data_IF_178474526406
#
_entry.id   IF_178474526406
#
_cell.length_a   1.000
_cell.length_b   1.000
_cell.length_c   1.000
_cell.angle_alpha   90.00
_cell.angle_beta   90.00
_cell.angle_gamma   90.00
#
_symmetry.space_group_name_H-M   'P 1'
#
loop_
_entity.id
_entity.type
_entity.pdbx_description
1 polymer ?
#
# COMPACT_ATOMS: atom_id res chain seq x y z
N UNK A 1 2.50 -33.03 -41.06
CA UNK A 1 2.34 -31.81 -40.89
C UNK A 1 1.38 -31.78 -39.69
N UNK A 2 1.25 -32.53 -38.61
CA UNK A 2 0.50 -32.51 -37.49
C UNK A 2 1.10 -32.07 -36.41
N UNK A 3 2.75 -32.75 -36.35
CA UNK A 3 3.44 -32.75 -35.23
C UNK A 3 3.90 -31.19 -35.34
N UNK A 4 3.96 -30.55 -36.40
CA UNK A 4 4.61 -28.93 -36.56
C UNK A 4 3.54 -28.33 -35.88
N UNK A 5 2.37 -28.43 -36.20
CA UNK A 5 1.70 -27.52 -35.63
C UNK A 5 1.42 -27.49 -34.17
N UNK A 6 1.52 -28.54 -33.44
CA UNK A 6 1.77 -29.36 -31.66
C UNK A 6 2.96 -28.86 -31.44
N UNK A 7 4.12 -28.84 -32.33
CA UNK A 7 5.23 -27.84 -31.60
C UNK A 7 5.09 -26.50 -31.61
N UNK A 8 4.73 -25.71 -32.78
CA UNK A 8 3.61 -24.16 -32.68
C UNK A 8 3.39 -23.94 -31.34
N UNK A 9 2.32 -24.36 -31.32
CA UNK A 9 0.94 -24.13 -29.99
C UNK A 9 1.81 -23.75 -28.62
N UNK A 10 2.73 -25.28 -28.53
CA UNK A 10 3.52 -25.63 -27.29
C UNK A 10 4.76 -24.34 -27.03
N UNK A 11 5.00 -23.98 -28.24
CA UNK A 11 6.33 -23.01 -28.20
C UNK A 11 5.02 -21.63 -27.77
N UNK A 12 3.88 -21.49 -28.74
CA UNK A 12 3.40 -19.99 -27.93
C UNK A 12 2.56 -20.49 -26.71
N UNK A 13 2.05 -21.53 -25.97
CA UNK A 13 2.05 -21.56 -24.52
C UNK A 13 2.77 -21.08 -23.96
N UNK A 14 4.51 -21.88 -24.13
CA UNK A 14 5.33 -21.16 -22.87
C UNK A 14 5.94 -20.02 -23.46
N UNK A 15 5.50 -18.93 -24.39
CA UNK A 15 6.08 -18.02 -24.30
C UNK A 15 4.78 -17.05 -23.74
N UNK A 16 3.89 -17.50 -23.61
CA UNK A 16 2.60 -16.95 -22.78
C UNK A 16 2.82 -16.92 -21.57
N UNK A 17 2.90 -18.03 -21.12
CA UNK A 17 3.56 -18.38 -19.84
C UNK A 17 4.61 -17.47 -19.37
N UNK A 18 5.23 -17.77 -19.79
CA UNK A 18 6.94 -16.85 -19.79
C UNK A 18 6.37 -15.32 -19.94
N UNK A 19 6.10 -14.50 -20.45
CA UNK A 19 5.29 -13.17 -20.40
C UNK A 19 4.68 -12.86 -19.26
N UNK A 20 3.49 -13.84 -18.80
CA UNK A 20 2.74 -13.81 -17.54
C UNK A 20 3.61 -14.11 -16.55
N UNK A 21 4.18 -14.78 -16.17
CA UNK A 21 5.26 -15.06 -15.14
C UNK A 21 6.24 -14.34 -15.01
N UNK A 22 6.93 -13.81 -16.01
CA UNK A 22 8.18 -13.48 -16.01
C UNK A 22 7.79 -12.01 -15.70
N UNK A 23 7.05 -11.19 -16.39
CA UNK A 23 6.10 -9.87 -15.80
C UNK A 23 5.86 -9.53 -14.86
N UNK A 24 5.32 -10.04 -13.85
CA UNK A 24 4.89 -10.37 -12.61
C UNK A 24 6.14 -10.41 -11.86
N UNK A 25 7.18 -10.84 -12.08
CA UNK A 25 8.37 -10.97 -11.42
C UNK A 25 9.00 -9.39 -11.63
N UNK A 26 9.34 -8.95 -12.65
CA UNK A 26 10.25 -8.00 -13.00
C UNK A 26 9.05 -6.92 -12.14
N UNK A 27 8.17 -6.44 -12.44
CA UNK A 27 7.40 -5.85 -11.50
C UNK A 27 7.19 -6.11 -9.59
N UNK A 28 7.58 -7.22 -9.31
CA UNK A 28 7.57 -7.53 -8.12
C UNK A 28 9.35 -6.97 -7.45
N UNK A 29 10.43 -6.35 -8.61
CA UNK A 29 11.48 -6.48 -8.16
C UNK A 29 11.35 -4.57 -8.06
N UNK A 30 10.47 -4.01 -8.40
CA UNK A 30 10.60 -2.60 -8.70
C UNK A 30 10.91 -2.08 -7.04
N UNK A 31 11.37 -1.08 -6.92
CA UNK A 31 11.78 -0.64 -5.24
C UNK A 31 10.38 0.62 -5.09
N UNK A 32 9.32 0.83 -4.13
CA UNK A 32 8.82 1.55 -4.43
C UNK A 32 9.13 2.49 -3.53
N UNK A 33 9.16 3.98 -4.43
CA UNK A 33 8.66 5.41 -3.62
C UNK A 33 7.77 5.74 -3.39
N UNK A 34 7.68 6.10 -1.92
CA UNK A 34 6.49 7.30 -2.08
C UNK A 34 6.80 8.97 -2.07
N UNK A 35 5.51 9.47 -3.01
CA UNK A 35 5.60 10.45 -3.85
C UNK A 35 4.57 11.63 -2.80
N UNK A 36 4.84 11.23 -1.14
CA UNK A 36 4.16 11.68 -0.34
C UNK A 36 2.63 13.08 -0.55
N UNK A 37 2.01 11.43 -1.16
CA UNK A 37 0.72 12.61 -1.71
C UNK A 37 -0.66 12.85 -0.68
N UNK A 38 -0.22 12.19 0.38
CA UNK A 38 -1.01 11.95 1.59
C UNK A 38 -2.69 11.22 1.72
N UNK A 39 -2.64 10.49 0.67
CA UNK A 39 -3.94 9.67 0.20
C UNK A 39 -3.90 8.41 1.30
N UNK A 40 -2.45 7.93 1.30
CA UNK A 40 -2.89 7.05 2.59
C UNK A 40 -3.47 7.70 3.73
N UNK A 41 -2.88 8.93 4.00
CA UNK A 41 -4.21 9.57 5.23
C UNK A 41 -5.31 9.81 4.96
N UNK A 42 -6.18 9.56 3.72
CA UNK A 42 -7.50 9.43 3.46
C UNK A 42 -8.22 8.22 4.32
N UNK A 43 -7.23 7.21 4.51
CA UNK A 43 -7.71 5.79 4.95
C UNK A 43 -8.68 5.78 6.14
N UNK A 44 -9.67 5.14 6.79
CA UNK A 44 -10.02 5.19 8.08
C UNK A 44 -9.24 3.64 8.97
N UNK A 45 -8.54 4.32 9.67
CA UNK A 45 -6.88 2.85 10.04
C UNK A 45 -7.68 2.60 10.94
N UNK A 46 -8.00 1.27 11.59
CA UNK A 46 -8.18 1.17 12.83
C UNK A 46 -6.62 0.39 13.29
N UNK A 47 -6.51 0.96 14.93
CA UNK A 47 -5.73 0.57 15.32
C UNK A 47 -5.81 -0.68 16.30
N UNK A 48 -4.41 -1.47 16.53
CA UNK A 48 -4.51 -2.37 17.37
C UNK A 48 -4.00 -1.72 18.80
N UNK A 49 -4.25 -2.66 20.10
CA UNK A 49 -4.23 -1.72 21.03
C UNK A 49 -2.38 -1.29 21.63
N UNK A 50 -1.33 -2.20 21.12
CA UNK A 50 -0.32 -1.80 20.92
C UNK A 50 -0.07 -0.06 20.35
N UNK A 51 -0.10 -0.21 19.49
CA UNK A 51 -0.40 0.56 18.65
C UNK A 51 -0.86 2.39 19.29
N UNK A 52 -1.94 1.75 19.94
CA UNK A 52 -2.65 2.42 20.84
C UNK A 52 -1.58 3.38 21.68
N UNK A 53 -1.27 2.07 22.48
CA UNK A 53 -0.68 2.43 23.70
C UNK A 53 0.54 3.22 23.30
N UNK A 54 1.87 2.65 22.53
CA UNK A 54 2.80 3.77 22.21
C UNK A 54 2.71 4.62 21.92
N UNK A 55 1.63 5.20 21.17
CA UNK A 55 1.09 6.78 20.67
C UNK A 55 0.39 7.57 21.66
N UNK A 56 0.01 6.32 22.74
CA UNK A 56 -0.57 7.77 23.79
C UNK A 56 1.16 7.98 25.21
N UNK A 57 1.46 6.89 24.98
CA UNK A 57 3.11 6.91 26.13
C UNK A 57 3.75 8.11 25.45
N UNK A 58 4.16 8.30 23.98
CA UNK A 58 4.77 9.60 23.51
C UNK A 58 4.17 10.61 23.30
N UNK A 59 2.85 10.38 24.42
CA UNK A 59 2.33 11.60 25.02
C UNK A 59 1.08 12.86 24.12
N UNK A 60 0.36 11.97 22.56
CA UNK A 60 -0.48 11.79 22.01
C UNK A 60 -1.84 11.52 22.10
N UNK A 61 -2.86 12.76 22.65
CA UNK A 61 -4.13 12.73 23.26
C UNK A 61 -4.92 13.05 22.27
N UNK A 62 -6.04 12.42 21.98
CA UNK A 62 -7.39 12.54 21.37
C UNK A 62 -7.19 12.55 19.94
N UNK A 63 -6.47 11.11 19.67
CA UNK A 63 -5.92 10.46 18.40
C UNK A 63 -6.98 9.54 17.80
N UNK A 64 -7.85 9.19 18.64
CA UNK A 64 -8.73 8.44 18.83
C UNK A 64 -10.18 8.76 17.93
N UNK A 65 -11.10 8.07 17.30
CA UNK A 65 -12.35 8.44 16.73
C UNK A 65 -13.64 8.16 18.18
N UNK A 66 -14.79 8.63 18.02
CA UNK A 66 -15.39 8.44 19.36
C UNK A 66 -15.57 7.11 19.73
N UNK A 67 -15.33 5.75 18.50
CA UNK A 67 -15.55 4.48 18.98
C UNK A 67 -14.23 3.96 19.62
N UNK A 68 -13.30 4.99 19.64
CA UNK A 68 -12.25 4.34 20.21
C UNK A 68 -11.05 3.17 19.66
N UNK A 69 -11.61 3.09 18.60
CA UNK A 69 -11.08 2.29 17.68
C UNK A 69 -10.27 2.66 16.79
N UNK A 70 -10.46 3.59 16.00
CA UNK A 70 -9.88 4.31 14.58
C UNK A 70 -9.31 5.43 14.74
N UNK A 71 -8.03 6.05 13.90
CA UNK A 71 -7.33 6.90 13.96
C UNK A 71 -8.10 8.29 13.43
N UNK A 72 -8.55 9.35 14.88
CA UNK A 72 -9.21 10.29 14.48
C UNK A 72 -9.23 11.09 12.98
N UNK A 73 -9.84 11.31 12.43
CA UNK A 73 -9.95 12.03 10.78
C UNK A 73 -10.77 13.42 11.28
N UNK A 74 -9.76 14.60 10.71
CA UNK A 74 -10.09 16.09 10.24
C UNK A 74 -10.34 16.26 9.30
N UNK A 75 -11.16 16.91 8.93
CA UNK A 75 -11.59 17.53 7.24
C UNK A 75 -11.59 15.99 6.57
N UNK A 76 -11.75 15.16 6.43
CA UNK A 76 -11.53 13.72 5.52
C UNK A 76 -10.05 12.98 5.46
N UNK A 77 -9.16 13.67 6.87
CA UNK A 77 -7.73 12.76 6.72
C UNK A 77 -7.38 12.80 7.98
N UNK A 78 -6.51 11.88 8.67
CA UNK A 78 -5.81 11.64 9.61
C UNK A 78 -5.61 12.60 10.30
N UNK A 79 -5.90 12.77 11.68
CA UNK A 79 -5.55 13.89 12.48
C UNK A 79 -3.22 14.16 12.46
N UNK A 80 -3.05 12.81 12.02
CA UNK A 80 -1.46 13.28 12.02
C UNK A 80 -1.07 14.00 10.36
N UNK A 81 -2.00 14.20 10.11
CA UNK A 81 -1.49 14.63 8.29
C UNK A 81 -0.94 15.88 8.61
N UNK A 82 0.27 16.21 8.01
CA UNK A 82 0.96 17.85 8.33
C UNK A 82 1.10 17.76 6.87
N UNK A 83 0.57 19.25 5.90
CA UNK A 83 1.03 20.04 4.93
C UNK A 83 1.30 21.13 4.87
N UNK A 84 2.57 20.96 4.40
CA UNK A 84 3.47 21.98 3.97
C UNK A 84 4.06 22.39 2.82
N UNK A 85 3.33 23.47 2.09
CA UNK A 85 4.18 23.79 0.63
C UNK A 85 3.43 22.95 -0.28
N UNK A 86 2.93 22.16 -0.28
CA UNK A 86 2.19 21.01 -1.29
C UNK A 86 2.50 19.38 -1.09
N UNK A 87 3.45 19.76 0.54
CA UNK A 87 4.23 18.22 0.75
C UNK A 87 3.44 17.52 1.56
N UNK A 88 3.07 16.22 2.03
CA UNK A 88 2.52 15.66 3.07
C UNK A 88 3.97 15.17 4.24
N UNK A 89 3.59 15.14 5.24
CA UNK A 89 4.25 14.70 6.26
C UNK A 89 3.29 13.93 7.01
N UNK A 90 3.88 12.81 8.27
CA UNK A 90 2.79 12.53 9.05
C UNK A 90 3.73 13.17 10.08
N UNK A 91 2.93 13.36 11.18
CA UNK A 91 3.59 13.86 12.87
C UNK A 91 3.97 13.23 13.66
N UNK A 92 3.44 12.03 13.69
CA UNK A 92 4.02 10.72 14.39
C UNK A 92 5.03 9.76 13.40
N UNK A 93 5.45 9.89 12.44
CA UNK A 93 6.18 9.13 11.41
C UNK A 93 6.96 7.49 11.94
N UNK A 94 7.89 8.20 13.17
CA UNK A 94 8.52 6.97 13.98
C UNK A 94 7.23 5.90 14.58
N UNK A 95 6.65 6.54 15.29
CA UNK A 95 5.41 6.29 15.79
C UNK A 95 4.08 4.94 14.85
N UNK A 96 4.43 5.02 14.07
CA UNK A 96 3.26 4.87 12.93
C UNK A 96 2.86 3.70 12.90
N UNK A 97 1.69 3.53 13.29
CA UNK A 97 1.07 2.28 13.46
C UNK A 97 1.20 1.01 12.29
N UNK A 98 1.93 -0.20 12.86
CA UNK A 98 1.87 -1.28 11.79
C UNK A 98 1.41 -1.03 10.37
N UNK A 99 -0.24 -1.07 10.00
CA UNK A 99 -0.75 -0.79 9.32
C UNK A 99 -0.30 0.68 7.96
N UNK A 100 -0.05 1.76 8.98
CA UNK A 100 0.21 2.67 8.32
C UNK A 100 1.99 2.47 7.68
N UNK A 101 2.47 2.10 8.39
CA UNK A 101 3.86 1.32 7.74
C UNK A 101 3.63 0.26 6.75
N UNK A 102 3.06 -0.26 6.39
CA UNK A 102 2.38 -1.46 5.17
C UNK A 102 2.23 -1.25 4.08
N UNK A 103 1.67 0.19 4.31
CA UNK A 103 0.62 0.69 2.94
C UNK A 103 1.79 0.98 2.21
N UNK A 104 1.89 0.85 0.70
CA UNK A 104 0.53 0.49 -0.05
C UNK A 104 0.75 -1.27 -0.20
N UNK A 105 1.41 -1.63 0.52
CA UNK A 105 1.30 -3.06 0.45
C UNK A 105 0.38 -3.25 1.35
N UNK A 106 -0.36 -5.08 0.57
CA UNK A 106 -1.41 -5.71 1.39
C UNK A 106 -0.88 -7.55 0.97
N UNK A 107 -1.76 -8.07 1.87
CA UNK A 107 -1.76 -9.18 1.27
C UNK A 107 -3.42 -9.72 0.88
N UNK A 108 -2.65 -10.29 -0.61
CA UNK A 108 -4.00 -10.72 -1.59
C UNK A 108 -4.17 -12.21 -1.32
N UNK A 109 -5.23 -12.95 -2.33
CA UNK A 109 -5.34 -14.41 -2.21
C UNK A 109 -4.15 -14.94 -3.40
N UNK A 110 -3.48 -14.71 -4.08
CA UNK A 110 -2.48 -14.58 -5.10
C UNK A 110 -0.80 -14.24 -4.58
N UNK A 111 -0.87 -13.65 -3.74
CA UNK A 111 0.42 -12.73 -3.17
C UNK A 111 -0.16 -11.55 -2.63
N UNK A 112 1.21 -10.12 -3.05
CA UNK A 112 1.34 -9.38 -2.33
C UNK A 112 0.39 -8.29 -3.78
N UNK A 113 -0.58 -7.97 -2.87
CA UNK A 113 -1.80 -6.92 -3.35
C UNK A 113 -0.83 -5.00 -3.20
N UNK A 114 -1.11 -4.01 -4.14
CA UNK A 114 -0.94 -3.18 -3.91
C UNK A 114 -2.32 -2.55 -4.28
N UNK A 115 -2.18 -1.24 -2.89
CA UNK A 115 -3.61 -0.99 -2.38
C UNK A 115 -3.46 0.69 -3.92
N UNK A 116 -4.68 0.76 -4.74
CA UNK A 116 -5.17 1.30 -5.85
C UNK A 116 -4.78 2.45 -5.74
N UNK A 117 -4.95 3.16 -4.43
CA UNK A 117 -5.40 4.27 -3.41
C UNK A 117 -4.17 5.19 -3.55
N UNK A 118 -2.74 4.58 -3.60
CA UNK A 118 -1.43 5.19 -3.59
C UNK A 118 -0.92 5.57 -5.19
N UNK A 119 -0.90 6.92 -5.65
CA UNK A 119 -0.61 7.35 -6.32
C UNK A 119 0.78 6.78 -7.12
N UNK A 120 1.99 6.78 -5.81
CA UNK A 120 2.83 6.21 -6.63
C UNK A 120 2.51 4.52 -7.25
N UNK A 121 2.12 4.09 -7.22
CA UNK A 121 1.50 2.66 -7.70
C UNK A 121 0.72 2.78 -8.45
N UNK A 122 -0.42 3.48 -8.72
CA UNK A 122 -1.74 3.68 -9.24
C UNK A 122 -1.06 3.39 -11.33
N UNK A 123 0.17 4.86 -11.03
CA UNK A 123 0.90 5.10 -12.54
C UNK A 123 1.84 4.03 -12.65
N UNK A 124 1.59 2.58 -11.74
CA UNK A 124 2.66 1.46 -12.39
C UNK A 124 1.87 0.15 -13.09
N UNK A 125 0.60 0.12 -12.42
CA UNK A 125 -0.17 -1.03 -13.27
C UNK A 125 -0.92 -0.46 -14.68
N UNK A 126 -0.56 0.66 -15.57
CA UNK A 126 -0.57 0.41 -16.68
C UNK A 126 0.52 0.85 -17.56
#
# INVERSE_FOLDING_TARGET
>A
MEIFFIVIDIIIILIFVYIFYFREFILAKREFKCLRCGNCCKLRVRLNKQDIKRIENAGYGDFLDKEGKNLKRINGYCKFLILDNGITSCRIQDLKPEICNGFPRGKGLFGKKVDIRCKACANKLY
#
